data_IF_475560719363
#
_entry.id   IF_475560719363
#
_cell.length_a   1.000
_cell.length_b   1.000
_cell.length_c   1.000
_cell.angle_alpha   90.00
_cell.angle_beta   90.00
_cell.angle_gamma   90.00
#
_symmetry.space_group_name_H-M   'P 1'
#
loop_
_entity.id
_entity.type
_entity.pdbx_description
1 polymer ?
#
# COMPACT_ATOMS: atom_id res chain seq x y z
N UNK A 1 -11.46 -13.88 -5.00
CA UNK A 1 -10.84 -12.77 -4.37
C UNK A 1 -9.99 -12.70 -3.10
N UNK A 2 -8.66 -13.02 -3.11
CA UNK A 2 -7.97 -12.93 -2.09
C UNK A 2 -7.80 -11.82 -1.50
N UNK A 3 -7.96 -12.42 0.10
CA UNK A 3 -7.94 -11.05 0.91
C UNK A 3 -6.44 -10.50 0.84
N UNK A 4 -5.26 -11.19 0.63
CA UNK A 4 -4.27 -9.92 0.41
C UNK A 4 -4.13 -9.01 -0.29
N UNK A 5 -5.14 -9.29 -1.50
CA UNK A 5 -5.44 -8.27 -2.85
C UNK A 5 -6.12 -6.98 -2.39
N UNK A 6 -7.58 -7.31 -1.55
CA UNK A 6 -8.17 -6.74 -0.81
C UNK A 6 -7.40 -5.84 0.10
N UNK A 7 -6.46 -5.97 1.14
CA UNK A 7 -6.12 -5.56 1.51
C UNK A 7 -5.12 -4.35 1.13
N UNK A 8 -4.32 -4.67 0.32
CA UNK A 8 -3.49 -3.27 -0.83
C UNK A 8 -4.16 -2.84 -1.35
N UNK A 9 -5.04 -3.23 -2.29
CA UNK A 9 -6.37 -2.39 -2.59
C UNK A 9 -6.73 -1.01 -1.75
N UNK A 10 -7.67 -1.33 -0.45
CA UNK A 10 -8.40 -0.90 0.51
C UNK A 10 -6.61 0.20 1.27
N UNK A 11 -5.91 -0.45 1.61
CA UNK A 11 -4.36 0.94 1.93
C UNK A 11 -4.06 1.95 1.29
N UNK A 12 -4.45 1.29 -0.15
CA UNK A 12 -3.87 2.20 -1.46
C UNK A 12 -4.90 3.11 -1.57
N UNK A 13 -6.12 2.58 -1.54
CA UNK A 13 -7.35 3.98 -1.43
C UNK A 13 -7.59 4.58 -0.47
N UNK A 14 -7.23 4.48 1.08
CA UNK A 14 -7.08 5.33 2.01
C UNK A 14 -5.59 6.04 1.90
N UNK A 15 -5.14 5.91 1.88
CA UNK A 15 -3.47 6.59 1.05
C UNK A 15 -3.50 7.60 -0.10
N UNK A 16 -4.66 6.81 -0.71
CA UNK A 16 -4.33 7.81 -1.67
C UNK A 16 -5.39 9.08 -1.28
N UNK A 17 -6.86 8.57 -0.84
CA UNK A 17 -7.70 9.51 0.12
C UNK A 17 -7.03 10.56 1.06
N UNK A 18 -6.25 9.62 1.95
CA UNK A 18 -5.65 10.97 3.09
C UNK A 18 -4.28 12.00 2.29
N UNK A 19 -3.67 11.44 1.71
CA UNK A 19 -2.72 12.36 0.87
C UNK A 19 -3.01 13.46 -0.25
N UNK A 20 -4.82 13.03 -1.35
CA UNK A 20 -5.38 13.47 -1.80
C UNK A 20 -4.10 13.34 -3.58
N UNK A 21 -3.88 12.15 -3.55
CA UNK A 21 -3.14 11.18 -4.56
C UNK A 21 -4.42 10.39 -5.44
N UNK A 22 -3.49 10.23 -6.14
CA UNK A 22 -4.66 9.68 -7.29
C UNK A 22 -3.90 8.00 -6.96
N UNK A 23 -5.31 6.85 -7.00
CA UNK A 23 -4.21 5.25 -7.25
C UNK A 23 -3.06 4.99 -7.72
N UNK A 24 -2.91 5.14 -8.79
CA UNK A 24 -1.91 5.32 -9.76
C UNK A 24 -0.71 5.44 -9.52
N UNK A 25 -0.61 6.59 -8.37
CA UNK A 25 0.62 7.36 -7.96
C UNK A 25 0.82 6.55 -6.61
N UNK A 26 -0.29 6.00 -6.29
CA UNK A 26 -0.07 5.40 -5.28
C UNK A 26 1.05 4.18 -5.24
N UNK A 27 -0.17 3.54 -6.59
CA UNK A 27 0.92 2.03 -6.75
C UNK A 27 1.95 2.34 -7.63
N UNK A 28 2.88 3.21 -8.19
CA UNK A 28 3.82 3.85 -8.30
C UNK A 28 4.88 3.82 -7.47
N UNK A 29 4.22 4.72 -6.33
CA UNK A 29 5.08 4.35 -5.11
C UNK A 29 5.55 3.25 -4.47
N UNK A 30 4.62 2.66 -3.88
CA UNK A 30 4.08 1.72 -3.36
C UNK A 30 4.86 0.12 -3.94
N UNK A 31 4.38 -0.23 -5.38
CA UNK A 31 5.10 -1.20 -6.10
C UNK A 31 5.86 -0.87 -7.13
N UNK A 32 6.30 0.43 -7.95
CA UNK A 32 7.13 0.62 -8.76
C UNK A 32 5.88 0.53 -10.24
N UNK A 33 5.01 0.46 -9.88
CA UNK A 33 4.16 -0.11 -11.50
C UNK A 33 2.87 0.12 -11.01
N UNK A 34 2.75 1.56 -11.47
CA UNK A 34 0.91 2.26 -11.36
C UNK A 34 -0.13 1.64 -11.92
N UNK A 35 0.22 0.43 -12.99
CA UNK A 35 -0.88 -0.46 -13.25
C UNK A 35 -0.87 -1.57 -12.50
N UNK A 36 -0.69 -1.70 -11.21
CA UNK A 36 -0.54 -2.63 -10.54
C UNK A 36 -2.14 -3.36 -9.79
N UNK A 37 -1.95 -1.93 -8.89
CA UNK A 37 -3.23 -1.91 -8.00
C UNK A 37 -4.52 -1.94 -8.61
N UNK A 38 -4.56 -1.54 -9.96
CA UNK A 38 -5.35 -1.45 -11.09
C UNK A 38 -5.86 -3.08 -11.70
N UNK A 39 -4.86 -3.91 -11.96
CA UNK A 39 -4.59 -5.16 -11.93
C UNK A 39 -4.93 -6.03 -10.46
N UNK A 40 -4.56 -5.91 -9.69
CA UNK A 40 -5.28 -6.10 -8.37
C UNK A 40 -6.66 -6.32 -8.07
N UNK A 41 -7.38 -5.09 -8.41
CA UNK A 41 -8.38 -4.56 -7.90
C UNK A 41 -9.03 -5.18 -9.33
N UNK A 42 -8.51 -5.29 -10.57
CA UNK A 42 -9.07 -6.63 -11.32
C UNK A 42 -9.30 -7.96 -11.09
N UNK A 43 -8.70 -8.63 -10.10
CA UNK A 43 -8.83 -10.15 -9.43
C UNK A 43 -7.74 -10.59 -9.61
N UNK A 44 -6.16 -9.76 -10.00
CA UNK A 44 -5.27 -10.62 -10.00
C UNK A 44 -4.39 -10.54 -8.72
N UNK A 45 -3.21 -11.96 -8.51
CA UNK A 45 -3.04 -12.34 -7.47
C UNK A 45 -1.74 -11.15 -6.96
N UNK A 46 -1.33 -11.24 -5.92
CA UNK A 46 -0.37 -10.35 -5.09
C UNK A 46 1.10 -11.59 -4.86
N UNK A 47 1.88 -12.24 -5.08
CA UNK A 47 2.31 -12.90 -4.47
C UNK A 47 2.90 -12.42 -3.54
N UNK A 48 3.17 -13.36 -2.16
CA UNK A 48 3.63 -13.15 -0.63
C UNK A 48 4.62 -12.20 -0.63
N UNK A 49 5.61 -11.81 -1.29
CA UNK A 49 7.00 -11.24 -1.11
C UNK A 49 6.67 -9.66 -1.47
N UNK A 50 5.42 -9.67 -2.68
CA UNK A 50 5.10 -8.10 -2.89
C UNK A 50 3.92 -7.79 -1.89
N UNK A 51 3.38 -8.17 -1.46
CA UNK A 51 2.44 -8.24 -0.11
C UNK A 51 2.98 -7.48 1.00
N UNK A 52 4.23 -8.20 1.56
CA UNK A 52 5.13 -7.91 2.27
C UNK A 52 5.74 -6.67 1.83
N UNK A 53 6.78 -6.55 0.93
CA UNK A 53 6.89 -4.94 0.58
C UNK A 53 6.26 -3.74 0.37
N UNK A 54 4.98 -4.06 -0.02
CA UNK A 54 3.96 -2.92 -0.32
C UNK A 54 3.51 -2.80 1.58
N UNK A 55 3.14 -3.51 2.27
CA UNK A 55 2.64 -3.44 3.71
C UNK A 55 3.81 -2.63 4.37
N UNK A 56 5.12 -3.30 4.38
CA UNK A 56 6.32 -2.69 5.22
C UNK A 56 6.40 -0.86 4.31
N UNK A 57 6.18 -0.94 2.83
CA UNK A 57 6.17 0.56 2.51
C UNK A 57 5.30 1.24 3.26
N UNK A 58 3.89 1.36 3.36
CA UNK A 58 2.61 1.64 3.93
C UNK A 58 2.45 2.46 5.34
N UNK A 59 3.27 1.03 5.63
CA UNK A 59 3.36 0.98 7.68
C UNK A 59 4.96 2.48 7.70
N UNK A 60 5.65 2.46 6.93
CA UNK A 60 6.25 3.69 6.71
C UNK A 60 6.24 4.99 6.44
N UNK A 61 5.46 4.97 5.43
CA UNK A 61 5.03 6.28 4.98
C UNK A 61 3.85 6.40 5.12
N UNK A 62 2.81 5.67 5.94
CA UNK A 62 1.50 6.04 6.49
C UNK A 62 1.17 7.48 7.06
N UNK A 63 0.49 8.27 5.92
CA UNK A 63 0.09 9.63 6.49
C UNK A 63 -0.15 10.53 8.27
N UNK A 64 0.45 10.96 9.02
CA UNK A 64 -0.20 11.43 10.10
C UNK A 64 -1.22 11.99 9.72
N UNK A 65 -2.27 11.47 10.16
CA UNK A 65 -3.88 11.68 10.16
C UNK A 65 -4.78 10.69 9.47
N UNK A 66 -4.34 9.81 8.38
CA UNK A 66 -5.22 8.82 8.33
C UNK A 66 -5.32 7.41 9.36
N UNK A 67 -6.60 7.27 9.64
CA UNK A 67 -6.77 5.64 9.89
C UNK A 67 -6.53 4.44 9.35
N UNK A 68 -5.74 3.69 9.74
CA UNK A 68 -5.28 2.61 9.17
C UNK A 68 -6.58 1.47 9.40
N UNK A 69 -7.14 0.54 8.19
CA UNK A 69 -8.25 -0.12 7.40
C UNK A 69 -8.43 -1.48 8.97
N UNK A 70 -9.16 -1.44 9.58
CA UNK A 70 -9.66 -2.59 10.29
C UNK A 70 -9.67 -3.97 9.08
N UNK A 71 -8.93 -5.11 9.72
CA UNK A 71 -9.09 -5.99 8.87
C UNK A 71 -7.68 -6.01 8.51
N UNK A 72 -6.79 -4.84 8.07
CA UNK A 72 -5.29 -5.14 7.47
C UNK A 72 -4.48 -5.43 8.47
N UNK A 73 -3.70 -6.62 8.92
CA UNK A 73 -2.82 -6.67 9.56
C UNK A 73 -1.36 -5.53 9.77
N UNK A 74 -1.35 -4.72 10.67
CA UNK A 74 -0.36 -3.84 10.32
C UNK A 74 0.99 -4.14 11.02
N UNK A 75 1.90 -4.63 9.72
CA UNK A 75 3.33 -5.48 9.92
C UNK A 75 4.05 -4.54 10.89
N UNK A 76 4.52 -5.26 11.86
CA UNK A 76 5.52 -4.49 12.99
C UNK A 76 6.68 -3.39 12.15
N UNK A 77 6.17 -2.43 12.10
CA UNK A 77 7.62 -1.13 11.35
C UNK A 77 8.84 -2.00 11.79
N UNK A 78 9.62 -3.02 10.96
CA UNK A 78 11.04 -3.20 10.60
C UNK A 78 11.24 -1.73 9.86
N UNK A 79 12.02 -1.17 10.93
CA UNK A 79 12.96 0.14 11.05
C UNK A 79 13.70 0.19 9.73
N UNK A 80 12.51 0.10 8.71
CA UNK A 80 13.45 1.31 7.28
C UNK A 80 13.32 2.72 7.59
N UNK A 81 14.16 3.09 7.71
CA UNK A 81 15.27 4.22 7.82
C UNK A 81 14.66 5.24 6.44
N UNK A 82 14.13 6.23 6.81
CA UNK A 82 13.49 7.23 6.14
C UNK A 82 14.66 7.99 4.59
N UNK A 83 14.63 7.30 4.22
CA UNK A 83 15.51 8.07 2.81
C UNK A 83 14.86 8.33 1.82
N UNK A 84 14.06 8.88 1.95
CA UNK A 84 13.79 10.14 0.39
C UNK A 84 13.03 11.38 0.87
N UNK A 85 14.09 12.24 1.48
CA UNK A 85 14.03 14.01 1.36
C UNK A 85 15.54 14.36 1.19
N UNK A 86 16.11 14.30 -0.26
CA UNK A 86 16.93 15.60 -0.59
C UNK A 86 17.02 15.25 -1.93
#
# INVERSE_FOLDING_TARGET
>A
MSIFTTHIVTLGDRFAEATGRSRATVSTLVLNDGKRLEALANGKDIGGRRYEAAMAWFAAHWPAGAEWPAGVPRPAPQASEPEAAA
#
